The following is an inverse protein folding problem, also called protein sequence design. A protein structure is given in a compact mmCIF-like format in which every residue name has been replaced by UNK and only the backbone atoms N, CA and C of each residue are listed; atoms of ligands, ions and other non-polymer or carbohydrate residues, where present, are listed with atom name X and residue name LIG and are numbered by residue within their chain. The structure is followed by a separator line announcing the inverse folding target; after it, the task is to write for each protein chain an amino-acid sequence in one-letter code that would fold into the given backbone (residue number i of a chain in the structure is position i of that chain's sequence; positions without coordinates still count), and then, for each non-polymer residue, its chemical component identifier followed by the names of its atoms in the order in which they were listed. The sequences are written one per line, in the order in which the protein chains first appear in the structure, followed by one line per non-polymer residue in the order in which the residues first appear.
data_IF_784451715143
#
_entry.id   IF_784451715143
#
_cell.length_a   1.000
_cell.length_b   1.000
_cell.length_c   1.000
_cell.angle_alpha   90.00
_cell.angle_beta   90.00
_cell.angle_gamma   90.00
#
_symmetry.space_group_name_H-M   'P 1'
#
loop_
_entity.id
_entity.type
_entity.pdbx_description
1 polymer ?
#
# COMPACT_ATOMS: atom_id res chain seq x y z
N UNK A 1 27.14 3.48 -4.62
CA UNK A 1 26.09 2.81 -2.98
C UNK A 1 24.90 3.00 -3.36
N UNK A 2 24.11 2.30 -3.73
CA UNK A 2 22.91 2.28 -4.00
C UNK A 2 22.39 0.60 -4.05
N UNK A 3 22.61 -0.49 -2.99
CA UNK A 3 22.19 -1.55 -2.72
C UNK A 3 21.76 -1.64 -1.28
N UNK A 4 21.07 -0.75 -0.57
CA UNK A 4 20.47 -0.88 0.65
C UNK A 4 18.72 -0.90 0.10
N UNK A 5 18.70 -2.35 0.55
CA UNK A 5 17.28 -2.15 0.89
C UNK A 5 16.45 -2.03 1.73
N UNK A 6 15.09 -1.34 1.56
CA UNK A 6 14.48 -0.75 2.67
C UNK A 6 13.02 -0.97 2.66
N UNK A 7 12.26 -0.48 3.37
CA UNK A 7 10.76 -1.21 3.95
C UNK A 7 10.24 0.27 3.70
N UNK A 8 9.86 0.36 2.19
CA UNK A 8 8.61 1.39 1.35
C UNK A 8 7.39 1.13 1.24
N UNK A 9 6.37 1.66 1.66
CA UNK A 9 5.34 1.62 1.77
C UNK A 9 4.24 2.44 0.46
N UNK A 10 3.80 2.23 -0.88
CA UNK A 10 3.00 3.05 -1.45
C UNK A 10 1.71 2.78 -1.05
N UNK A 11 1.11 4.08 -1.02
CA UNK A 11 -0.73 4.27 -0.56
C UNK A 11 -1.25 4.84 -1.29
N UNK A 12 -2.20 4.48 -1.92
CA UNK A 12 -3.61 4.71 -3.07
C UNK A 12 -5.04 4.87 -2.04
N UNK A 13 -4.64 6.36 -2.01
CA UNK A 13 -5.93 7.15 -1.03
C UNK A 13 -7.25 6.74 -2.21
N UNK A 14 -8.47 6.30 -1.88
CA UNK A 14 -9.49 6.04 -2.71
C UNK A 14 -10.88 7.45 -2.05
N UNK A 15 -10.40 8.29 -1.05
CA UNK A 15 -11.19 8.84 -0.48
C UNK A 15 -12.27 8.32 0.69
N UNK A 16 -13.28 8.73 0.47
CA UNK A 16 -14.32 8.11 1.82
C UNK A 16 -14.63 6.57 1.42
N UNK A 17 -14.90 5.94 2.63
CA UNK A 17 -15.88 4.53 2.46
C UNK A 17 -16.92 4.31 1.30
N UNK A 18 -16.66 3.74 0.58
CA UNK A 18 -17.88 3.68 -0.27
C UNK A 18 -18.74 1.95 0.63
N UNK A 19 -19.86 2.72 1.38
CA UNK A 19 -20.70 1.37 1.97
C UNK A 19 -21.48 0.29 1.16
N UNK A 20 -21.23 0.45 -0.41
CA UNK A 20 -21.43 -0.35 -1.04
C UNK A 20 -20.66 -0.81 -2.23
N UNK A 21 -19.71 -0.49 -1.68
CA UNK A 21 -18.40 -0.69 -3.17
C UNK A 21 -17.63 -1.73 -2.93
N UNK A 22 -16.56 -2.52 -3.61
CA UNK A 22 -16.00 -3.43 -3.85
C UNK A 22 -15.03 -2.74 -2.80
N UNK A 23 -14.83 -3.17 -1.39
CA UNK A 23 -13.94 -2.80 -0.21
C UNK A 23 -14.60 -2.04 0.99
N UNK A 24 -16.26 -2.16 0.65
CA UNK A 24 -16.53 -2.00 2.12
C UNK A 24 -15.70 -2.37 3.00
N UNK A 25 -16.23 -1.41 4.53
CA UNK A 25 -15.63 -1.60 5.54
C UNK A 25 -15.92 -3.09 6.41
N UNK A 26 -16.89 -3.34 5.88
CA UNK A 26 -17.82 -4.57 6.39
C UNK A 26 -17.52 -5.86 5.52
N UNK A 27 -16.18 -5.54 4.55
CA UNK A 27 -16.07 -6.87 3.37
C UNK A 27 -14.54 -7.47 4.26
N UNK A 28 -14.97 -8.97 3.68
CA UNK A 28 -13.79 -9.52 4.43
C UNK A 28 -13.31 -9.81 3.07
N UNK A 29 -13.51 -9.40 1.86
CA UNK A 29 -12.65 -9.53 0.88
C UNK A 29 -11.59 -8.96 0.46
N UNK A 30 -10.40 -9.00 -0.47
CA UNK A 30 -9.39 -8.56 -0.57
C UNK A 30 -9.66 -7.49 -1.45
N UNK A 31 -9.75 -6.44 -1.25
CA UNK A 31 -9.72 -4.95 -2.08
C UNK A 31 -9.07 -5.00 -3.49
N UNK A 32 -10.35 -4.87 -4.50
CA UNK A 32 -9.77 -5.16 -5.82
C UNK A 32 -8.19 -4.14 -5.91
N UNK A 33 -8.14 -2.88 -5.52
CA UNK A 33 -7.33 -2.28 -5.66
C UNK A 33 -5.84 -2.68 -5.18
N UNK A 34 -6.11 -3.23 -3.69
CA UNK A 34 -4.45 -4.03 -3.37
C UNK A 34 -4.57 -5.19 -4.03
N UNK A 35 -5.32 -5.95 -4.64
CA UNK A 35 -4.61 -7.44 -5.17
C UNK A 35 -3.96 -6.85 -6.43
N UNK A 36 -4.34 -5.72 -7.03
CA UNK A 36 -3.47 -5.17 -8.12
C UNK A 36 -2.44 -4.40 -7.57
N UNK A 37 -2.10 -3.76 -7.08
CA UNK A 37 -0.75 -3.73 -6.30
C UNK A 37 0.29 -4.84 -6.14
N UNK A 38 -0.66 -6.13 -5.41
CA UNK A 38 0.44 -7.08 -5.17
C UNK A 38 0.50 -7.83 -6.74
N UNK A 39 0.08 -7.72 -7.91
CA UNK A 39 0.31 -8.36 -9.09
C UNK A 39 1.45 -7.09 -9.90
N UNK A 40 1.23 -6.02 -9.32
CA UNK A 40 2.27 -4.85 -10.26
C UNK A 40 3.53 -5.27 -9.85
N UNK A 41 3.83 -5.75 -8.35
CA UNK A 41 5.20 -6.25 -7.64
C UNK A 41 5.42 -7.54 -7.99
N UNK A 42 4.71 -8.32 -8.47
CA UNK A 42 5.02 -9.49 -8.84
C UNK A 42 5.01 -9.31 -10.30
N UNK A 43 4.77 -8.95 -10.72
CA UNK A 43 4.82 -8.42 -12.48
C UNK A 43 6.57 -8.20 -13.04
N UNK A 44 6.92 -7.14 -12.29
CA UNK A 44 7.85 -6.43 -12.30
C UNK A 44 9.00 -7.59 -12.54
N UNK A 45 9.54 -8.07 -11.25
CA UNK A 45 10.69 -9.17 -11.15
C UNK A 45 10.29 -10.47 -11.12
N UNK A 46 9.04 -10.68 -11.10
CA UNK A 46 8.33 -12.12 -10.86
C UNK A 46 7.69 -12.42 -9.41
N UNK A 47 7.05 -13.61 -9.17
CA UNK A 47 6.53 -13.63 -7.52
C UNK A 47 7.10 -14.31 -6.98
N UNK A 48 7.44 -13.11 -5.77
CA UNK A 48 8.15 -12.59 -4.58
C UNK A 48 9.57 -12.72 -4.64
N UNK A 49 9.99 -11.84 -5.95
CA UNK A 49 11.10 -10.95 -6.13
C UNK A 49 11.34 -9.97 -5.30
N UNK A 50 10.21 -9.37 -4.80
CA UNK A 50 10.27 -8.12 -4.25
C UNK A 50 8.76 -8.25 -3.47
N UNK A 51 9.88 -8.93 -2.14
CA UNK A 51 8.79 -8.99 -0.55
C UNK A 51 7.38 -8.09 -0.79
N UNK A 52 6.68 -8.14 -0.57
CA UNK A 52 5.07 -7.29 -0.07
C UNK A 52 4.39 -8.07 0.28
N UNK A 53 3.32 -7.17 1.15
CA UNK A 53 2.20 -7.45 1.36
C UNK A 53 1.04 -6.04 1.32
N UNK A 54 0.13 -6.32 0.94
CA UNK A 54 -1.12 -5.41 1.06
C UNK A 54 -2.40 -5.29 1.93
N UNK A 55 -2.37 -3.85 2.16
CA UNK A 55 -3.49 -3.46 3.33
C UNK A 55 -4.63 -2.67 2.64
N UNK A 56 -5.86 -2.87 3.10
CA UNK A 56 -7.01 -2.06 2.51
C UNK A 56 -7.54 -1.63 4.32
N UNK A 57 -7.25 0.27 4.43
CA UNK A 57 -7.77 0.45 5.82
C UNK A 57 -7.95 2.30 5.94
N UNK A 58 -8.62 2.83 6.64
CA UNK A 58 -8.97 3.71 7.02
C UNK A 58 -7.23 4.97 6.78
N UNK A 59 -7.20 5.98 6.57
CA UNK A 59 -6.03 6.68 6.29
C UNK A 59 -5.76 7.09 7.69
N UNK A 60 -4.53 6.03 8.61
CA UNK A 60 -3.87 5.84 10.12
C UNK A 60 -3.84 7.27 10.76
N UNK A 61 -2.93 8.21 9.97
CA UNK A 61 -2.79 9.51 10.59
C UNK A 61 -4.34 10.28 11.09
N UNK A 62 -5.37 10.11 10.13
CA UNK A 62 -6.27 10.89 10.09
C UNK A 62 -7.30 10.62 10.98
N UNK A 63 -7.53 8.87 10.66
CA UNK A 63 -8.31 7.91 11.73
C UNK A 63 -7.86 8.25 13.59
N UNK A 64 -6.38 8.54 13.63
CA UNK A 64 -5.81 8.47 14.89
C UNK A 64 -6.01 10.04 15.48
N UNK A 65 -5.78 10.98 14.44
CA UNK A 65 -6.38 12.23 14.89
C UNK A 65 -7.51 12.84 15.27
N UNK A 66 -8.85 11.90 14.34
CA UNK A 66 -10.30 12.61 14.65
C UNK A 66 -10.83 11.03 15.38
N UNK A 67 -10.11 10.49 16.01
CA UNK A 67 -10.64 9.74 17.35
C UNK A 67 -10.26 10.28 18.58
N UNK A 68 -8.96 11.29 18.41
CA UNK A 68 -8.41 11.85 19.41
C UNK A 68 -9.33 13.43 19.50
N UNK A 69 -10.15 13.40 18.90
CA UNK A 69 -10.23 14.64 18.59
C UNK A 69 -11.68 14.84 19.10
N UNK A 70 -12.54 13.62 18.38
CA UNK A 70 -14.44 13.20 18.50
C UNK A 70 -14.56 12.26 19.62
N UNK A 71 -13.45 11.42 20.32
CA UNK A 71 -13.98 10.42 21.39
C UNK A 71 -15.35 9.16 20.56
N UNK A 72 -16.05 9.52 21.26
CA UNK A 72 -17.31 8.61 21.18
C UNK A 72 -17.98 8.93 20.36
N UNK A 73 -18.23 10.21 19.33
CA UNK A 73 -18.47 10.69 18.17
C UNK A 73 -17.56 10.33 16.99
N UNK A 74 -16.56 9.51 17.17
CA UNK A 74 -16.07 9.06 16.13
C UNK A 74 -16.59 8.36 15.00
N UNK A 75 -17.04 8.77 13.83
CA UNK A 75 -17.29 8.01 13.04
C UNK A 75 -16.41 7.62 11.74
N UNK A 76 -15.90 6.28 11.39
CA UNK A 76 -15.05 5.39 10.64
C UNK A 76 -15.32 6.15 9.23
N UNK A 77 -16.86 5.95 8.80
CA UNK A 77 -17.08 6.37 7.52
C UNK A 77 -17.23 7.45 6.85
N UNK A 78 -16.28 8.89 8.28
CA UNK A 78 -16.27 9.96 7.73
C UNK A 78 -14.20 10.25 7.77
N UNK A 79 -13.93 8.94 7.72
CA UNK A 79 -12.35 8.76 7.42
C UNK A 79 -11.62 8.64 6.03
N UNK A 80 -11.13 8.95 5.15
CA UNK A 80 -10.74 8.68 4.33
C UNK A 80 -9.63 7.03 4.20
N UNK A 81 -10.11 6.34 3.18
CA UNK A 81 -9.47 5.04 3.08
C UNK A 81 -8.53 4.79 2.19
N UNK A 82 -7.82 3.95 2.34
CA UNK A 82 -6.11 3.54 1.36
C UNK A 82 -6.13 2.17 0.80
N UNK A 83 -5.71 1.99 -0.14
CA UNK A 83 -5.07 0.88 -0.28
C UNK A 83 -3.22 0.71 -0.13
N UNK A 84 -3.02 0.32 0.90
CA UNK A 84 -1.34 0.24 0.84
C UNK A 84 -0.60 -1.16 0.33
N UNK A 85 0.48 -0.65 -0.83
CA UNK A 85 1.44 -1.79 -0.65
C UNK A 85 3.02 -1.38 -0.07
N UNK A 86 3.38 -2.61 0.42
CA UNK A 86 4.73 -2.17 1.75
C UNK A 86 5.31 -3.28 1.01
N UNK A 87 6.67 -3.30 0.61
CA UNK A 87 7.94 -3.86 -0.21
C UNK A 87 8.96 -3.30 0.75
N UNK A 88 10.04 -4.94 0.91
CA UNK A 88 11.12 -4.54 0.90
C UNK A 88 11.91 -4.41 -0.28
N UNK A 89 12.91 -3.11 -0.97
CA UNK A 89 12.54 -3.16 -2.00
C UNK A 89 14.43 -2.16 -2.06
N UNK A 90 15.00 -2.25 -3.00
CA UNK A 90 16.23 -1.17 -3.55
C UNK A 90 15.21 0.17 -3.93
N UNK A 91 16.15 1.24 -4.22
CA UNK A 91 15.69 2.73 -5.17
C UNK A 91 15.51 1.44 -6.35
N UNK A 92 16.04 1.76 -6.93
CA UNK A 92 16.15 0.88 -8.42
C UNK A 92 14.51 0.14 -8.47
N UNK A 93 14.20 -0.79 -7.82
CA UNK A 93 13.21 -1.45 -7.78
C UNK A 93 11.75 -0.89 -7.60
N UNK A 94 12.31 0.00 -6.51
CA UNK A 94 11.10 1.07 -6.34
C UNK A 94 11.06 1.57 -7.28
N UNK A 95 11.87 2.34 -8.10
CA UNK A 95 11.84 3.08 -9.63
C UNK A 95 11.59 2.66 -10.72
N UNK A 96 11.16 0.80 -10.76
CA UNK A 96 10.33 0.21 -12.22
C UNK A 96 8.89 -0.08 -11.25
N UNK A 97 9.13 0.01 -9.77
CA UNK A 97 7.47 -0.50 -9.36
C UNK A 97 6.44 1.08 -9.60
N UNK A 98 6.93 1.90 -9.10
CA UNK A 98 5.63 3.36 -9.23
C UNK A 98 5.16 3.61 -10.68
N UNK A 99 6.04 3.38 -12.18
CA UNK A 99 5.75 3.58 -12.96
C UNK A 99 4.57 2.32 -13.05
N UNK A 100 4.75 1.24 -13.12
CA UNK A 100 4.01 -0.18 -12.78
C UNK A 100 2.51 0.04 -12.45
N UNK A 101 2.91 0.00 -11.32
CA UNK A 101 1.49 0.59 -10.60
C UNK A 101 0.56 1.78 -11.10
N UNK A 102 0.92 2.71 -11.60
CA UNK A 102 0.25 3.73 -12.09
C UNK A 102 -0.36 3.30 -13.32
N UNK A 103 1.00 2.71 -14.51
CA UNK A 103 0.08 1.74 -15.44
C UNK A 103 -1.10 0.98 -15.17
N UNK A 104 -0.91 0.01 -14.33
CA UNK A 104 -1.75 -1.00 -13.80
C UNK A 104 -3.24 -0.63 -13.79
N UNK A 105 -3.05 0.26 -12.39
CA UNK A 105 -3.83 1.58 -11.79
C UNK A 105 -4.93 2.56 -12.82
N UNK A 106 -4.22 2.29 -14.06
CA UNK A 106 -4.71 3.17 -15.00
C UNK A 106 -4.75 4.75 -14.51
N UNK A 107 -4.05 5.47 -13.89
CA UNK A 107 -3.79 6.73 -13.59
C UNK A 107 -3.49 7.62 -14.44
N UNK A 108 -4.50 8.58 -14.91
CA UNK A 108 -3.85 9.51 -15.75
C UNK A 108 -3.49 10.86 -15.00
N UNK A 109 -3.09 12.02 -16.17
CA UNK A 109 -2.46 13.21 -15.56
C UNK A 109 -3.34 14.17 -14.72
N UNK A 110 -4.99 13.69 -14.47
CA UNK A 110 -5.38 14.56 -13.75
C UNK A 110 -5.21 13.88 -12.13
N UNK A 111 -4.70 12.36 -12.11
CA UNK A 111 -5.08 11.25 -10.76
C UNK A 111 -6.45 10.59 -10.66
N UNK A 112 -7.37 10.77 -11.70
CA UNK A 112 -7.70 9.84 -12.03
C UNK A 112 -7.44 8.22 -12.06
N UNK A 113 -7.87 7.65 -11.44
CA UNK A 113 -8.04 6.02 -11.46
C UNK A 113 -8.91 5.44 -12.07
N UNK A 114 -8.33 5.04 -13.85
CA UNK A 114 -9.62 3.67 -14.35
C UNK A 114 -10.16 2.77 -13.64
N UNK A 115 -9.20 2.29 -12.58
CA UNK A 115 -9.29 0.93 -11.68
C UNK A 115 -10.32 1.42 -10.55
N UNK A 116 -9.98 1.90 -9.84
CA UNK A 116 -10.92 2.81 -9.34
C UNK A 116 -11.77 3.57 -9.43
N UNK A 117 -12.08 3.86 -10.26
CA UNK A 117 -13.35 4.34 -11.25
C UNK A 117 -13.65 5.69 -10.37
N UNK A 118 -12.45 6.45 -9.85
CA UNK A 118 -12.36 7.75 -9.12
C UNK A 118 -10.99 8.35 -9.16
N UNK A 119 -10.94 9.63 -8.63
CA UNK A 119 -9.49 10.38 -8.19
C UNK A 119 -9.40 9.78 -7.11
N UNK A 120 -7.83 9.32 -7.24
CA UNK A 120 -6.91 8.86 -6.30
C UNK A 120 -6.17 9.94 -5.35
N UNK A 121 -5.49 9.27 -4.34
CA UNK A 121 -3.78 10.34 -4.21
C UNK A 121 -3.06 8.72 -4.11
N UNK A 122 -1.74 9.39 -4.74
CA UNK A 122 -0.78 8.04 -4.58
C UNK A 122 0.19 9.30 -3.64
N UNK A 123 0.99 8.12 -2.75
CA UNK A 123 2.10 8.40 -1.57
C UNK A 123 2.72 7.48 -1.62
N UNK A 124 4.05 7.72 -1.14
CA UNK A 124 5.50 6.46 -0.85
C UNK A 124 6.14 7.42 0.26
N UNK A 125 6.00 6.49 1.30
CA UNK A 125 6.54 6.46 2.89
C UNK A 125 7.96 5.66 2.81
N UNK A 126 8.72 5.85 2.87
CA UNK A 126 9.47 5.38 3.52
C UNK A 126 9.26 5.00 5.55
N UNK A 127 8.94 4.09 5.82
CA UNK A 127 9.14 3.06 7.15
C UNK A 127 10.64 2.87 7.94
N UNK A 128 11.45 3.01 6.97
CA UNK A 128 12.61 2.84 8.15
C UNK A 128 12.79 3.92 8.94
N UNK A 129 12.45 5.11 8.60
CA UNK A 129 12.69 6.51 9.20
C UNK A 129 11.99 6.21 10.89
N UNK A 130 11.29 5.99 11.14
CA UNK A 130 10.62 5.39 12.56
C UNK A 130 11.18 4.80 13.37
N UNK A 131 12.31 5.31 13.64
CA UNK A 131 13.33 4.56 14.68
C UNK A 131 13.31 2.82 14.99
N UNK A 132 13.06 1.66 14.69
CA UNK A 132 13.69 0.41 14.72
C UNK A 132 12.25 -0.13 13.65
N UNK A 133 12.73 -0.59 12.17
CA UNK A 133 11.64 -0.67 11.67
C UNK A 133 10.55 -2.36 12.51
N UNK A 134 9.82 -1.86 12.66
CA UNK A 134 8.94 -2.60 13.95
C UNK A 134 8.68 -3.99 13.39
N UNK A 135 8.89 -4.76 14.41
CA UNK A 135 9.07 -6.33 13.93
C UNK A 135 8.35 -7.16 13.54
N UNK A 136 6.49 -6.15 13.41
CA UNK A 136 5.45 -6.24 12.38
C UNK A 136 6.44 -6.77 10.84
N UNK A 137 6.98 -6.01 10.51
CA UNK A 137 7.46 -6.16 9.03
C UNK A 137 8.73 -6.69 9.04
N UNK A 138 9.55 -7.80 9.86
CA UNK A 138 10.46 -8.67 9.94
C UNK A 138 9.52 -9.80 8.86
N UNK A 139 8.44 -10.25 8.67
CA UNK A 139 8.07 -10.97 7.61
C UNK A 139 8.68 -10.71 6.23
N UNK A 140 8.92 -9.57 6.04
CA UNK A 140 9.15 -9.26 4.61
C UNK A 140 10.93 -9.75 4.10
N UNK A 141 11.67 -9.18 5.32
CA UNK A 141 12.88 -9.49 5.31
C UNK A 141 12.96 -10.80 5.00
N UNK A 142 12.29 -11.27 5.87
CA UNK A 142 12.32 -13.02 6.14
C UNK A 142 11.94 -13.70 4.89
N UNK A 143 11.14 -13.28 3.89
CA UNK A 143 10.53 -13.65 2.84
C UNK A 143 11.63 -13.52 1.72
N UNK A 144 12.84 -12.49 1.87
CA UNK A 144 13.78 -12.17 1.14
C UNK A 144 14.60 -13.36 1.22
N UNK A 145 15.23 -13.47 2.25
CA UNK A 145 15.85 -14.05 3.34
C UNK A 145 16.01 -15.71 2.79
N UNK A 146 14.80 -16.54 2.50
CA UNK A 146 14.23 -17.81 2.57
C UNK A 146 14.02 -17.97 1.08
N UNK A 147 14.27 -17.10 0.41
CA UNK A 147 14.22 -16.93 -1.01
C UNK A 147 15.49 -17.35 -1.59
N UNK A 148 16.63 -16.76 -0.90
CA UNK A 148 18.18 -16.46 -1.16
C UNK A 148 18.47 -17.92 -0.69
N UNK A 149 18.20 -18.48 0.27
CA UNK A 149 18.16 -20.06 0.23
C UNK A 149 18.19 -21.68 -0.73
N UNK A 150 17.33 -20.77 -1.56
CA UNK A 150 16.43 -21.68 -2.60
C UNK A 150 17.06 -21.37 -3.65
N UNK A 151 17.85 -20.24 -3.99
CA UNK A 151 17.99 -20.03 -5.44
C UNK A 151 20.08 -20.51 -5.19
#
# INVERSE_FOLDING_TARGET
MDDERRIWQVAVGLGLPDPTGPGSLDSEEIHPIALMLEESAHRIRGVNRIPCYTEFGPVIEIAEFAERVRGDAYDPAAVPVECTLTVYATDDELDELLPAIVADLGIDEHNYSAAAARTVTIGLRDIETRAEAPASYQHLVDQYRNRAVLD
#
